data_IF_329033248163
#
_entry.id   IF_329033248163
#
_cell.length_a   1.000
_cell.length_b   1.000
_cell.length_c   1.000
_cell.angle_alpha   90.00
_cell.angle_beta   90.00
_cell.angle_gamma   90.00
#
_symmetry.space_group_name_H-M   'P 1'
#
loop_
_entity.id
_entity.type
_entity.pdbx_description
1 polymer ?
#
# COMPACT_ATOMS: atom_id res chain seq x y z
N UNK A 1 2.58 -6.73 -16.33
CA UNK A 1 2.88 -5.30 -16.94
C UNK A 1 2.56 -6.22 -18.55
N UNK A 2 3.08 -6.84 -18.94
CA UNK A 2 2.78 -7.18 -20.27
C UNK A 2 0.93 -7.85 -20.50
N UNK A 3 0.54 -8.51 -19.61
CA UNK A 3 -1.02 -8.56 -19.64
C UNK A 3 -2.15 -7.15 -19.04
N UNK A 4 -1.54 -5.92 -18.61
CA UNK A 4 -1.93 -4.89 -18.50
C UNK A 4 -1.91 -3.88 -19.97
N UNK A 5 -0.76 -4.29 -20.91
CA UNK A 5 -0.82 -3.52 -21.91
C UNK A 5 -1.51 -3.96 -23.13
N UNK A 6 -2.18 -5.83 -23.12
CA UNK A 6 -3.07 -6.61 -24.04
C UNK A 6 -4.16 -6.27 -23.30
N UNK A 7 -5.02 -6.08 -21.95
CA UNK A 7 -6.19 -5.38 -22.13
C UNK A 7 -6.53 -4.11 -22.26
N UNK A 8 -5.14 -2.97 -22.33
CA UNK A 8 -5.62 -1.55 -22.39
C UNK A 8 -5.54 -2.09 -24.18
N UNK A 9 -5.06 -2.42 -25.11
CA UNK A 9 -5.09 -2.64 -26.54
C UNK A 9 -6.49 -3.13 -27.31
N UNK A 10 -7.57 -3.80 -26.39
CA UNK A 10 -8.51 -4.69 -26.42
C UNK A 10 -9.78 -3.92 -25.99
N UNK A 11 -9.24 -2.20 -25.61
CA UNK A 11 -10.49 -1.72 -25.53
C UNK A 11 -10.32 -0.69 -26.34
N UNK A 12 -11.95 -0.31 -27.13
CA UNK A 12 -12.35 -0.03 -28.32
C UNK A 12 -12.13 1.51 -28.18
N UNK A 13 -12.30 2.04 -27.18
CA UNK A 13 -12.25 3.42 -26.91
C UNK A 13 -11.36 4.17 -27.01
N UNK A 14 -10.21 3.31 -26.73
CA UNK A 14 -8.78 3.76 -26.22
C UNK A 14 -7.69 3.81 -27.66
N UNK A 15 -7.76 4.80 -28.49
CA UNK A 15 -6.75 4.24 -29.57
C UNK A 15 -5.78 3.38 -28.82
N UNK A 16 -4.45 2.99 -30.08
CA UNK A 16 -3.44 2.05 -30.01
C UNK A 16 -3.05 2.70 -29.18
N UNK A 17 -2.79 2.15 -27.99
CA UNK A 17 -1.54 2.49 -27.31
C UNK A 17 -0.23 2.20 -27.00
N UNK A 18 0.75 1.84 -27.91
CA UNK A 18 1.73 1.21 -27.78
C UNK A 18 3.14 1.72 -27.23
N UNK A 19 2.96 0.67 -25.81
CA UNK A 19 3.75 1.13 -24.57
C UNK A 19 5.22 0.38 -25.26
N UNK A 20 6.05 1.06 -25.71
CA UNK A 20 7.43 0.59 -25.96
C UNK A 20 7.78 0.52 -24.13
N UNK A 21 7.24 -1.04 -23.95
CA UNK A 21 8.19 -1.55 -22.72
C UNK A 21 9.42 -1.70 -22.29
N UNK A 22 10.67 -1.88 -23.20
CA UNK A 22 11.64 -1.49 -23.57
C UNK A 22 12.45 -0.45 -23.04
N UNK A 23 11.53 0.64 -23.41
CA UNK A 23 12.16 2.35 -23.13
C UNK A 23 12.28 2.36 -21.83
N UNK A 24 11.02 1.84 -20.82
CA UNK A 24 10.34 2.05 -19.94
C UNK A 24 11.12 1.65 -18.73
N UNK A 25 11.59 0.37 -19.00
CA UNK A 25 12.75 -0.22 -18.12
C UNK A 25 13.81 0.36 -18.23
N UNK A 26 14.68 0.73 -19.47
CA UNK A 26 15.84 1.21 -19.09
C UNK A 26 15.95 2.49 -18.93
N UNK A 27 15.03 3.48 -18.86
CA UNK A 27 14.64 4.93 -18.01
C UNK A 27 14.63 5.24 -16.61
N UNK A 28 13.69 3.74 -16.24
CA UNK A 28 13.31 3.43 -14.85
C UNK A 28 15.07 3.06 -14.51
N UNK A 29 15.80 2.05 -14.67
CA UNK A 29 17.26 1.62 -13.86
C UNK A 29 18.01 2.84 -14.48
N UNK A 30 17.94 3.34 -15.48
CA UNK A 30 19.09 4.86 -15.49
C UNK A 30 18.61 6.12 -14.91
N UNK A 31 17.57 6.68 -14.79
CA UNK A 31 17.52 7.72 -13.72
C UNK A 31 16.68 7.56 -12.37
N UNK A 32 17.17 6.27 -12.07
CA UNK A 32 16.39 5.74 -10.40
C UNK A 32 15.50 6.74 -9.87
N UNK A 33 14.27 7.10 -10.56
CA UNK A 33 13.34 7.79 -10.47
C UNK A 33 12.45 7.04 -9.33
N UNK A 34 12.84 6.75 -7.99
CA UNK A 34 11.63 6.50 -6.59
C UNK A 34 10.37 7.65 -6.61
N UNK A 35 9.52 6.96 -6.56
CA UNK A 35 8.46 8.12 -6.09
C UNK A 35 8.16 8.89 -5.31
N UNK A 36 9.36 7.98 -4.01
CA UNK A 36 9.25 8.91 -2.73
C UNK A 36 8.70 8.94 -1.71
N UNK A 37 7.83 7.37 -1.97
CA UNK A 37 6.83 6.86 -1.27
C UNK A 37 7.13 5.65 -1.04
N UNK A 38 8.07 5.70 0.46
CA UNK A 38 8.51 4.19 0.84
C UNK A 38 7.21 3.62 1.52
N UNK A 39 7.06 2.42 1.20
CA UNK A 39 5.71 1.51 1.70
C UNK A 39 6.03 0.26 1.72
N UNK A 40 4.59 -0.51 2.17
CA UNK A 40 4.73 -2.18 2.64
C UNK A 40 5.65 -2.55 3.24
N UNK A 41 6.23 -2.41 4.30
CA UNK A 41 7.69 -2.94 4.80
C UNK A 41 6.74 -3.45 5.95
N UNK A 42 6.24 -3.27 6.27
CA UNK A 42 5.32 -3.88 7.92
C UNK A 42 3.62 -4.08 7.35
N UNK A 43 4.08 -5.20 6.38
CA UNK A 43 2.36 -5.20 5.74
C UNK A 43 1.39 -5.41 6.39
N UNK A 44 0.01 -5.27 6.21
CA UNK A 44 -1.03 -6.07 6.71
C UNK A 44 -0.98 -7.03 6.48
N UNK A 45 -1.35 -8.09 7.27
CA UNK A 45 -1.80 -9.63 7.20
C UNK A 45 -2.59 -10.40 7.64
N UNK A 46 -3.11 -11.45 7.14
CA UNK A 46 -3.90 -12.54 8.08
C UNK A 46 -3.47 -12.82 9.08
N UNK A 47 -1.79 -13.33 9.08
CA UNK A 47 -1.53 -13.68 10.13
C UNK A 47 -0.07 -13.20 10.08
N UNK A 48 0.85 -14.06 11.46
CA UNK A 48 2.86 -13.86 10.99
C UNK A 48 3.26 -13.76 10.10
N UNK A 49 2.82 -14.99 9.43
CA UNK A 49 3.94 -15.45 8.46
C UNK A 49 3.26 -14.95 6.89
N UNK A 50 2.13 -13.89 6.93
CA UNK A 50 2.32 -13.43 5.72
C UNK A 50 2.16 -11.86 5.72
N UNK A 51 1.85 -11.21 6.68
CA UNK A 51 2.16 -9.94 7.12
C UNK A 51 2.54 -9.78 8.29
N UNK A 52 3.11 -8.48 8.87
CA UNK A 52 3.91 -7.90 10.07
C UNK A 52 2.62 -6.96 11.29
N UNK A 53 1.63 -6.50 11.28
CA UNK A 53 0.33 -6.34 11.34
C UNK A 53 -0.83 -6.57 11.16
N UNK A 54 -1.86 -6.72 11.86
CA UNK A 54 -2.87 -7.50 11.54
C UNK A 54 -3.65 -6.47 10.89
N UNK A 55 -5.15 -6.30 10.57
CA UNK A 55 -6.35 -5.37 10.35
C UNK A 55 -6.31 -4.50 11.25
N UNK A 56 -6.26 -4.53 12.34
CA UNK A 56 -6.50 -3.51 13.25
C UNK A 56 -4.79 -2.58 13.84
N UNK A 57 -4.08 -2.95 12.61
CA UNK A 57 -2.76 -2.09 12.83
C UNK A 57 -1.55 -2.52 13.93
N UNK A 58 -2.22 -3.57 14.98
CA UNK A 58 -1.40 -4.07 15.81
C UNK A 58 -0.09 -5.10 15.49
N UNK A 59 1.05 -5.06 15.95
CA UNK A 59 2.16 -5.82 15.62
C UNK A 59 1.89 -7.07 16.14
N UNK A 60 1.93 -8.30 15.67
CA UNK A 60 1.83 -9.49 15.60
C UNK A 60 2.69 -10.01 17.21
N UNK A 61 2.59 -11.28 17.54
CA UNK A 61 3.15 -11.38 18.72
C UNK A 61 3.67 -9.82 20.10
N UNK A 62 2.50 -8.80 19.98
CA UNK A 62 3.04 -7.71 20.89
C UNK A 62 1.25 -7.38 21.24
N UNK A 63 1.03 -6.99 21.85
CA UNK A 63 -0.53 -6.65 23.03
C UNK A 63 -0.64 -4.60 22.83
N UNK A 64 0.54 -4.09 22.33
CA UNK A 64 0.79 -2.78 23.00
C UNK A 64 1.02 -1.81 21.79
N UNK A 65 1.45 -2.10 20.78
CA UNK A 65 2.52 -2.09 19.20
C UNK A 65 1.44 -1.96 18.35
N UNK A 66 1.60 -0.69 17.61
CA UNK A 66 0.15 -0.16 16.84
C UNK A 66 1.05 0.45 15.53
N UNK A 67 1.64 0.22 14.50
CA UNK A 67 1.89 0.68 13.31
C UNK A 67 1.22 1.35 11.72
N UNK A 68 1.16 2.97 11.82
CA UNK A 68 0.42 4.00 10.90
C UNK A 68 1.15 3.87 10.27
N UNK A 69 1.11 4.13 8.42
CA UNK A 69 1.87 4.87 7.77
C UNK A 69 1.59 4.15 6.36
N UNK A 70 2.44 4.13 5.30
CA UNK A 70 2.08 3.92 4.39
C UNK A 70 2.76 2.25 4.35
N UNK A 71 3.87 1.80 5.68
CA UNK A 71 4.50 1.13 5.47
C UNK A 71 3.35 -0.69 5.89
N UNK A 72 2.61 -0.02 6.11
CA UNK A 72 1.63 -1.15 6.41
C UNK A 72 0.62 -1.04 4.89
N UNK A 73 0.70 -0.99 4.00
CA UNK A 73 0.15 -1.68 2.83
C UNK A 73 0.15 -2.61 2.51
N UNK A 74 -0.47 -3.46 1.71
CA UNK A 74 -0.48 -4.82 1.66
C UNK A 74 0.20 -4.59 -0.17
N UNK A 75 0.12 -2.83 -0.63
CA UNK A 75 0.94 -3.15 -2.10
C UNK A 75 0.75 -1.63 -2.40
N UNK A 76 1.49 -1.41 -2.92
CA UNK A 76 1.61 -0.05 -3.73
C UNK A 76 0.59 0.59 -4.63
N UNK A 77 -0.25 1.41 -4.45
CA UNK A 77 -1.09 2.25 -5.36
C UNK A 77 -0.37 3.13 -6.71
N UNK A 78 -0.64 3.98 -7.10
CA UNK A 78 -0.41 4.55 -8.76
C UNK A 78 -0.33 5.96 -7.58
N UNK A 79 -1.02 6.72 -7.04
CA UNK A 79 -1.73 7.74 -5.96
C UNK A 79 -1.04 7.86 -4.96
N UNK A 80 -0.64 9.37 -4.31
CA UNK A 80 -0.25 9.80 -3.34
C UNK A 80 -0.99 8.68 -2.47
N UNK A 81 -0.75 8.66 -1.24
CA UNK A 81 -1.15 7.76 0.03
C UNK A 81 -1.41 8.53 0.99
N UNK A 82 -1.37 9.52 1.30
CA UNK A 82 -1.38 10.24 2.34
C UNK A 82 -3.08 10.32 2.63
N UNK A 83 -4.26 9.95 2.16
CA UNK A 83 -5.67 9.75 2.28
C UNK A 83 -5.56 8.97 3.00
N UNK A 84 -5.12 7.72 2.58
CA UNK A 84 -5.56 5.85 3.01
C UNK A 84 -4.63 5.92 4.43
N UNK A 85 -3.78 6.81 4.30
CA UNK A 85 -2.39 6.78 5.60
C UNK A 85 -3.18 7.54 6.94
N UNK A 86 -4.31 8.86 6.37
CA UNK A 86 -5.22 9.28 7.45
C UNK A 86 -5.74 9.13 8.05
N UNK A 87 -6.64 8.24 7.08
CA UNK A 87 -7.78 6.88 7.74
C UNK A 87 -7.58 6.83 8.46
N UNK A 88 -6.07 5.30 7.94
CA UNK A 88 -6.16 4.66 8.81
C UNK A 88 -5.38 4.98 10.15
N UNK A 89 -5.04 6.30 10.47
CA UNK A 89 -4.89 6.59 11.75
C UNK A 89 -5.70 6.93 12.62
N UNK A 90 -6.70 7.77 11.80
CA UNK A 90 -8.25 7.67 12.23
C UNK A 90 -9.21 7.10 13.03
N UNK A 91 -9.45 5.76 12.40
CA UNK A 91 -9.91 4.74 12.77
C UNK A 91 -8.77 3.74 13.40
N UNK A 92 -7.76 3.74 13.59
CA UNK A 92 -6.69 3.38 14.99
C UNK A 92 -7.22 4.20 16.04
N UNK A 93 -7.03 5.17 15.48
CA UNK A 93 -7.29 6.43 17.06
C UNK A 93 -8.67 6.39 18.18
N UNK A 94 -9.89 6.05 16.80
CA UNK A 94 -11.35 5.82 17.49
C UNK A 94 -11.40 4.74 18.52
N UNK A 95 -10.95 3.44 17.62
CA UNK A 95 -10.81 1.97 17.95
C UNK A 95 -9.82 2.14 19.51
N UNK A 96 -8.81 2.62 19.90
CA UNK A 96 -7.90 2.61 21.47
C UNK A 96 -8.87 3.92 22.18
N UNK A 97 -9.33 4.69 21.54
CA UNK A 97 -10.25 5.82 22.84
C UNK A 97 -11.12 4.71 22.98
N UNK A 98 -12.29 4.05 22.11
CA UNK A 98 -12.77 3.11 22.51
C UNK A 98 -12.75 2.36 23.94
N UNK A 99 -11.15 1.35 23.47
CA UNK A 99 -10.56 0.44 24.69
C UNK A 99 -10.51 0.95 25.78
N UNK A 100 -10.04 2.32 26.06
CA UNK A 100 -9.67 3.04 26.95
C UNK A 100 -10.75 3.48 28.26
N UNK A 101 -12.00 3.75 27.30
CA UNK A 101 -13.09 4.41 27.52
C UNK A 101 -14.19 3.32 28.47
N UNK A 102 -13.49 1.30 28.40
CA UNK A 102 -14.36 0.39 28.64
C UNK A 102 -13.72 -0.16 29.76
N UNK A 103 -11.66 0.19 29.89
CA UNK A 103 -10.85 0.10 31.04
C UNK A 103 -11.64 0.67 32.36
N UNK A 104 -12.23 1.76 31.89
CA UNK A 104 -12.47 2.66 32.91
C UNK A 104 -13.50 2.52 33.78
#
# INVERSE_FOLDING_TARGET
MKHYAELLNKSPKIGSISIKIKSFQDTFYKNGLSGLHPSCTTKIGLNDKVGVVNKDLKLFGYENIHVVGSSVFPYNGYTNPTWTIMTLALRLAKKLIKIRSIIR
#
